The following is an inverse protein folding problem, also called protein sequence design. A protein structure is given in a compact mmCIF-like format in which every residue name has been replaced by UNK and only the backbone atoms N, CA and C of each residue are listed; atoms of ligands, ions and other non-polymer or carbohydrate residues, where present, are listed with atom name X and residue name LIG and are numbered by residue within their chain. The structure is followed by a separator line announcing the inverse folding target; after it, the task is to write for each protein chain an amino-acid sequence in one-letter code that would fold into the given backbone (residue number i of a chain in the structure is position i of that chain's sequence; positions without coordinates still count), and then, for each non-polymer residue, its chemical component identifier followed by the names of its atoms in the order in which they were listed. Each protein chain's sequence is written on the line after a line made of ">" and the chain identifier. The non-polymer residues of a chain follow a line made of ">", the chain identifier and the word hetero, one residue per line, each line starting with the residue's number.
data_IF_318126225953
#
_entry.id   IF_318126225953
#
_cell.length_a   1.000
_cell.length_b   1.000
_cell.length_c   1.000
_cell.angle_alpha   90.00
_cell.angle_beta   90.00
_cell.angle_gamma   90.00
#
_symmetry.space_group_name_H-M   'P 1'
#
loop_
_entity.id
_entity.type
_entity.pdbx_description
1 polymer ?
#
# COMPACT_ATOMS: atom_id res chain seq x y z
N UNK A 1 20.77 11.79 75.18
CA UNK A 1 19.47 12.54 74.84
C UNK A 1 19.67 12.25 73.38
N UNK A 2 18.08 11.05 72.85
CA UNK A 2 18.11 11.02 71.39
C UNK A 2 16.49 12.10 71.46
N UNK A 3 16.28 12.03 70.15
CA UNK A 3 15.34 13.29 69.44
C UNK A 3 14.20 12.37 68.92
N UNK A 4 13.06 12.00 68.81
CA UNK A 4 11.98 10.93 67.98
C UNK A 4 11.71 11.78 66.69
N UNK A 5 10.93 10.90 65.87
CA UNK A 5 9.73 11.71 64.57
C UNK A 5 8.93 11.61 64.76
N UNK A 6 8.23 12.71 64.07
CA UNK A 6 6.64 12.80 63.82
C UNK A 6 6.40 14.19 63.23
N UNK A 7 5.31 14.54 62.30
CA UNK A 7 4.27 13.64 61.27
C UNK A 7 3.66 14.47 60.33
N UNK A 8 3.46 14.40 59.15
CA UNK A 8 2.48 15.18 58.11
C UNK A 8 1.31 16.11 58.23
N UNK A 9 1.23 17.44 57.65
CA UNK A 9 0.31 17.14 56.50
C UNK A 9 0.12 18.10 55.93
N UNK A 10 -0.37 18.43 54.84
CA UNK A 10 -1.47 19.22 54.33
C UNK A 10 -1.88 18.92 52.70
N UNK A 11 -3.08 18.50 52.47
CA UNK A 11 -4.08 18.34 51.31
C UNK A 11 -4.62 19.25 51.15
N UNK A 12 -4.81 20.04 49.70
CA UNK A 12 -6.06 20.70 49.37
C UNK A 12 -6.73 20.50 48.20
N UNK A 13 -8.12 20.69 48.48
CA UNK A 13 -8.83 19.87 46.97
C UNK A 13 -9.52 20.98 46.68
N UNK A 14 -10.19 21.06 45.64
CA UNK A 14 -10.94 22.42 45.03
C UNK A 14 -12.32 21.33 44.18
N UNK A 15 -13.00 22.04 44.25
CA UNK A 15 -14.64 21.76 43.84
C UNK A 15 -15.07 22.12 43.36
N UNK A 16 -15.38 21.59 42.04
CA UNK A 16 -17.15 22.42 41.10
C UNK A 16 -17.61 21.24 40.58
N UNK A 17 -19.01 20.71 41.07
CA UNK A 17 -20.06 21.92 40.48
C UNK A 17 -20.96 20.49 39.18
N UNK A 18 -22.07 19.33 39.73
CA UNK A 18 -22.75 18.97 38.44
C UNK A 18 -24.26 19.78 38.58
N UNK A 19 -24.60 19.75 38.06
CA UNK A 19 -26.14 20.46 37.93
C UNK A 19 -27.29 19.68 36.89
N UNK A 20 -27.99 18.85 36.89
CA UNK A 20 -29.05 17.86 36.63
C UNK A 20 -30.09 18.56 36.66
N UNK A 21 -31.27 18.76 35.57
CA UNK A 21 -32.11 19.05 35.87
C UNK A 21 -32.92 17.83 34.75
N UNK A 22 -34.39 17.51 35.54
CA UNK A 22 -34.95 16.61 34.88
C UNK A 22 -36.76 16.81 35.55
N UNK A 23 -37.56 16.97 34.36
CA UNK A 23 -38.91 16.63 34.21
C UNK A 23 -39.59 16.20 32.99
N UNK A 24 -40.05 14.96 33.37
CA UNK A 24 -40.53 14.18 31.90
C UNK A 24 -42.40 15.30 32.37
N UNK A 25 -43.10 14.33 31.23
CA UNK A 25 -44.58 14.13 30.59
C UNK A 25 -44.56 12.77 29.95
N UNK A 26 -45.39 11.68 30.70
CA UNK A 26 -46.21 11.33 30.31
C UNK A 26 -46.23 10.76 28.47
N UNK A 27 -47.38 9.93 27.96
CA UNK A 27 -47.11 8.72 26.83
C UNK A 27 -48.87 8.41 27.24
N UNK A 28 -49.19 8.51 25.96
CA UNK A 28 -50.84 8.20 25.73
C UNK A 28 -51.12 7.68 23.87
N UNK A 29 -51.69 6.79 24.07
CA UNK A 29 -51.57 6.04 22.57
C UNK A 29 -53.10 6.64 21.78
N UNK A 30 -53.01 6.03 20.52
CA UNK A 30 -53.71 5.44 19.47
C UNK A 30 -54.70 6.71 18.80
N UNK A 31 -54.14 6.77 17.38
CA UNK A 31 -55.26 7.62 16.31
C UNK A 31 -54.28 7.09 14.97
N UNK A 32 -54.89 5.82 14.10
CA UNK A 32 -55.42 5.50 13.43
C UNK A 32 -55.75 6.31 12.75
N UNK A 33 -55.06 6.34 10.75
CA UNK A 33 -56.00 6.14 9.69
C UNK A 33 -54.68 6.06 8.80
N UNK A 34 -54.41 4.38 8.15
CA UNK A 34 -55.05 4.11 6.78
C UNK A 34 -54.69 4.76 5.70
N UNK A 35 -53.78 4.23 4.63
CA UNK A 35 -53.67 4.04 3.49
C UNK A 35 -52.56 3.00 3.18
N UNK A 36 -53.33 2.00 3.00
CA UNK A 36 -53.12 0.58 2.22
C UNK A 36 -53.82 0.18 0.77
N UNK A 37 -52.72 -0.05 -0.38
CA UNK A 37 -52.66 -0.56 -1.53
C UNK A 37 -51.32 -0.41 -2.13
N UNK A 38 -50.34 -1.42 -2.15
CA UNK A 38 -50.85 -3.02 -2.79
C UNK A 38 -50.53 -2.94 -4.15
N UNK A 39 -49.10 -3.87 -4.26
CA UNK A 39 -49.05 -4.56 -5.42
C UNK A 39 -48.12 -5.97 -5.00
N UNK A 40 -48.63 -7.32 -5.36
CA UNK A 40 -48.01 -8.27 -5.07
C UNK A 40 -46.60 -8.59 -5.40
N UNK A 41 -45.48 -9.57 -4.46
CA UNK A 41 -44.81 -10.12 -4.48
C UNK A 41 -44.16 -10.83 -6.12
N UNK A 42 -42.48 -11.09 -5.73
CA UNK A 42 -42.34 -11.90 -6.20
C UNK A 42 -40.92 -12.73 -5.57
N UNK A 43 -41.01 -13.53 -4.52
CA UNK A 43 -39.30 -14.16 -4.64
C UNK A 43 -38.55 -14.88 -5.48
N UNK A 44 -37.68 -14.06 -5.62
CA UNK A 44 -36.34 -14.65 -6.03
C UNK A 44 -34.80 -14.61 -5.28
N UNK A 45 -34.22 -15.55 -6.11
CA UNK A 45 -33.02 -16.03 -5.40
C UNK A 45 -31.77 -14.87 -4.66
N UNK A 46 -31.70 -15.90 -3.32
CA UNK A 46 -30.36 -15.27 -2.74
C UNK A 46 -29.10 -15.43 -3.58
N UNK A 47 -28.76 -14.44 -4.92
CA UNK A 47 -27.25 -14.95 -5.75
C UNK A 47 -26.37 -14.48 -5.10
N UNK A 48 -25.44 -15.55 -4.60
CA UNK A 48 -24.17 -15.36 -4.24
C UNK A 48 -23.37 -14.64 -5.17
N UNK A 49 -22.96 -13.53 -4.56
CA UNK A 49 -22.24 -12.22 -5.26
C UNK A 49 -20.97 -12.75 -5.75
N UNK A 50 -20.88 -13.71 -6.84
CA UNK A 50 -19.50 -13.39 -7.55
C UNK A 50 -18.87 -12.91 -8.57
N UNK A 51 -18.35 -11.79 -7.85
CA UNK A 51 -17.58 -10.76 -8.83
C UNK A 51 -16.41 -11.47 -9.46
N UNK A 52 -15.69 -10.58 -10.90
CA UNK A 52 -15.48 -11.51 -11.95
C UNK A 52 -14.85 -12.17 -12.34
N UNK A 53 -14.58 -13.49 -12.34
CA UNK A 53 -13.61 -13.85 -13.60
C UNK A 53 -12.74 -13.18 -14.63
N UNK A 54 -12.10 -12.19 -14.97
CA UNK A 54 -10.95 -12.24 -15.83
C UNK A 54 -9.48 -12.97 -15.51
N UNK A 55 -9.80 -13.99 -16.08
CA UNK A 55 -8.87 -15.09 -16.58
C UNK A 55 -7.44 -14.15 -17.10
N UNK A 56 -7.51 -12.66 -17.36
CA UNK A 56 -6.79 -11.99 -18.29
C UNK A 56 -6.07 -10.56 -17.69
N UNK A 57 -4.81 -10.22 -18.45
CA UNK A 57 -3.97 -9.75 -17.73
C UNK A 57 -3.34 -8.58 -18.90
N UNK A 58 -3.78 -7.24 -18.26
CA UNK A 58 -3.90 -6.05 -19.58
C UNK A 58 -2.27 -5.34 -19.29
N UNK A 59 -1.61 -5.06 -20.20
CA UNK A 59 -0.33 -4.12 -20.20
C UNK A 59 -0.45 -3.06 -20.85
N UNK A 60 -0.06 -1.75 -19.96
CA UNK A 60 -0.63 -0.39 -20.98
C UNK A 60 0.97 -0.03 -20.78
N UNK A 61 1.14 0.57 -22.15
CA UNK A 61 2.40 1.43 -22.53
C UNK A 61 2.47 3.02 -23.01
N UNK A 62 2.78 3.68 -23.03
CA UNK A 62 2.34 4.83 -24.29
C UNK A 62 2.34 4.66 -25.53
N UNK A 63 2.50 3.58 -25.99
CA UNK A 63 2.07 3.06 -27.64
C UNK A 63 1.24 2.17 -27.43
N UNK A 64 0.12 1.70 -26.20
CA UNK A 64 -1.34 1.82 -26.64
C UNK A 64 -1.69 0.78 -25.54
N UNK A 65 -2.24 -0.42 -25.45
CA UNK A 65 -3.15 -1.17 -24.51
C UNK A 65 -3.25 -2.48 -24.95
N UNK A 66 -2.99 -3.56 -24.29
CA UNK A 66 -2.69 -5.20 -24.94
C UNK A 66 -3.17 -5.93 -23.35
N UNK A 67 -4.20 -6.93 -24.17
CA UNK A 67 -4.69 -7.94 -23.16
C UNK A 67 -4.34 -9.14 -23.01
N UNK A 68 -3.80 -10.22 -22.45
CA UNK A 68 -3.13 -11.24 -22.89
C UNK A 68 -4.49 -12.21 -21.73
N UNK A 69 -5.72 -12.81 -22.23
CA UNK A 69 -5.79 -14.10 -21.72
C UNK A 69 -4.65 -15.50 -20.90
N UNK A 70 -5.05 -16.38 -19.57
CA UNK A 70 -4.16 -17.39 -19.07
C UNK A 70 -4.20 -18.05 -19.98
N UNK A 71 -4.90 -18.52 -21.16
CA UNK A 71 -5.04 -19.13 -22.55
C UNK A 71 -3.80 -18.99 -23.03
N UNK A 72 -4.19 -17.63 -23.63
CA UNK A 72 -2.85 -16.99 -24.68
C UNK A 72 -1.23 -16.83 -23.59
N UNK A 73 -1.21 -16.56 -22.96
CA UNK A 73 -0.23 -16.74 -21.67
C UNK A 73 0.40 -17.94 -21.89
N UNK A 74 -0.42 -18.82 -21.42
CA UNK A 74 0.40 -20.00 -21.92
C UNK A 74 0.71 -20.78 -22.78
N UNK A 75 -0.10 -20.48 -23.90
CA UNK A 75 0.26 -20.82 -24.91
C UNK A 75 1.82 -19.86 -25.80
N UNK A 76 1.83 -18.55 -25.52
CA UNK A 76 2.57 -17.43 -26.48
C UNK A 76 4.18 -17.68 -25.29
N UNK A 77 4.15 -18.10 -24.10
CA UNK A 77 5.27 -18.16 -23.24
C UNK A 77 5.68 -19.37 -22.71
N UNK A 78 6.53 -20.11 -22.37
CA UNK A 78 7.05 -21.19 -21.71
C UNK A 78 6.61 -21.43 -20.18
N UNK A 79 6.28 -21.74 -19.57
CA UNK A 79 5.46 -21.78 -18.39
C UNK A 79 6.88 -21.79 -17.75
N UNK A 80 7.00 -21.50 -16.42
CA UNK A 80 8.47 -21.75 -15.31
C UNK A 80 7.79 -21.65 -13.68
N UNK A 81 8.94 -22.56 -13.41
CA UNK A 81 8.62 -22.91 -11.89
C UNK A 81 9.46 -21.93 -10.72
N UNK A 82 8.66 -21.09 -10.21
CA UNK A 82 9.04 -20.06 -8.99
C UNK A 82 9.43 -21.17 -8.04
N UNK A 83 10.24 -20.85 -7.38
CA UNK A 83 10.44 -21.25 -6.08
C UNK A 83 10.55 -19.97 -5.76
N UNK A 84 10.04 -19.78 -4.45
CA UNK A 84 9.82 -18.45 -3.42
C UNK A 84 9.57 -19.30 -1.89
N UNK A 85 10.52 -18.73 -1.32
CA UNK A 85 11.49 -19.36 -0.05
C UNK A 85 10.65 -18.40 0.99
N UNK A 86 10.33 -17.45 0.59
CA UNK A 86 9.94 -16.66 1.95
C UNK A 86 8.38 -16.04 1.29
N UNK A 87 7.27 -16.39 1.22
CA UNK A 87 6.05 -15.77 0.78
C UNK A 87 5.69 -14.88 1.80
N UNK A 88 5.51 -13.33 1.47
CA UNK A 88 4.83 -12.39 2.59
C UNK A 88 3.26 -12.62 2.72
N UNK A 89 2.66 -13.40 1.28
CA UNK A 89 1.08 -13.49 1.45
C UNK A 89 0.74 -14.49 2.07
N UNK A 90 1.70 -16.10 2.88
CA UNK A 90 1.72 -17.08 3.28
C UNK A 90 2.53 -17.29 4.20
N UNK A 91 2.41 -15.82 5.23
CA UNK A 91 3.42 -15.79 6.60
C UNK A 91 4.86 -16.43 6.32
N UNK A 92 5.74 -16.18 5.59
CA UNK A 92 6.63 -16.50 4.94
C UNK A 92 7.02 -17.68 5.11
N UNK A 93 5.98 -18.49 4.45
CA UNK A 93 6.16 -19.81 4.17
C UNK A 93 7.05 -19.90 2.77
N UNK A 94 7.75 -21.11 2.70
CA UNK A 94 8.43 -21.54 1.23
C UNK A 94 6.87 -21.84 0.48
N UNK A 95 7.09 -21.84 -1.20
CA UNK A 95 6.09 -21.67 -1.72
C UNK A 95 6.68 -21.91 -3.27
N UNK A 96 5.77 -22.59 -3.71
CA UNK A 96 5.70 -23.06 -5.57
C UNK A 96 5.10 -22.30 -6.30
N UNK A 97 5.23 -22.06 -7.39
CA UNK A 97 4.30 -21.25 -8.65
C UNK A 97 4.37 -21.98 -9.68
N UNK A 98 3.68 -21.62 -10.69
CA UNK A 98 3.36 -22.06 -11.88
C UNK A 98 2.82 -20.90 -12.72
N UNK A 99 4.13 -20.06 -13.93
CA UNK A 99 3.78 -18.92 -13.79
C UNK A 99 4.66 -18.33 -15.37
N UNK A 100 4.60 -17.18 -16.07
CA UNK A 100 5.35 -16.57 -17.11
C UNK A 100 5.97 -15.76 -16.51
N UNK A 101 7.70 -15.63 -17.00
CA UNK A 101 8.87 -14.55 -16.25
C UNK A 101 7.45 -12.95 -16.98
N UNK A 102 8.24 -12.44 -15.76
CA UNK A 102 7.66 -10.78 -15.98
C UNK A 102 8.77 -10.06 -17.18
N UNK A 103 9.82 -10.20 -17.41
CA UNK A 103 10.55 -9.94 -18.33
C UNK A 103 9.93 -10.38 -19.78
N UNK A 104 9.97 -11.52 -19.91
CA UNK A 104 9.36 -12.21 -21.01
C UNK A 104 7.82 -11.88 -21.34
N UNK A 105 6.62 -11.25 -20.38
CA UNK A 105 5.31 -11.05 -20.35
C UNK A 105 5.73 -9.43 -21.01
N UNK A 106 6.90 -8.67 -20.30
CA UNK A 106 6.85 -7.34 -21.04
C UNK A 106 7.25 -7.18 -22.33
N UNK A 107 8.10 -8.02 -22.68
CA UNK A 107 8.73 -8.03 -24.01
C UNK A 107 7.53 -8.78 -25.22
N UNK A 108 7.05 -9.51 -24.86
CA UNK A 108 6.01 -10.21 -25.44
C UNK A 108 4.70 -9.23 -25.41
N UNK A 109 4.58 -8.01 -24.52
CA UNK A 109 3.85 -7.07 -25.24
C UNK A 109 4.48 -6.17 -25.60
N UNK A 110 5.54 -6.00 -26.63
CA UNK A 110 6.15 -4.68 -26.69
C UNK A 110 6.77 -3.78 -25.73
N UNK A 111 6.66 -3.73 -24.76
CA UNK A 111 7.33 -2.75 -23.75
C UNK A 111 9.10 -3.09 -23.46
N UNK A 112 9.39 -1.34 -24.29
CA UNK A 112 10.07 -1.05 -24.12
C UNK A 112 10.23 0.02 -22.97
N UNK A 113 11.42 0.53 -22.20
CA UNK A 113 11.07 1.41 -20.85
C UNK A 113 12.27 2.01 -20.94
N UNK A 114 12.36 3.50 -20.67
CA UNK A 114 13.80 4.35 -20.30
C UNK A 114 14.10 4.07 -18.78
N UNK A 115 14.94 4.28 -18.53
CA UNK A 115 15.52 4.16 -17.25
C UNK A 115 15.00 5.32 -16.07
N UNK A 116 13.87 6.51 -16.69
CA UNK A 116 12.52 7.00 -15.89
C UNK A 116 11.49 6.55 -16.09
N UNK A 117 11.43 5.14 -16.84
CA UNK A 117 9.91 4.66 -16.19
C UNK A 117 9.62 3.69 -15.08
N UNK A 118 8.63 3.54 -14.50
CA UNK A 118 8.12 3.03 -13.43
C UNK A 118 7.15 1.92 -13.63
N UNK A 119 6.95 0.56 -13.22
CA UNK A 119 6.28 -0.25 -13.47
C UNK A 119 5.18 -0.36 -12.35
N UNK A 120 4.29 0.31 -12.61
CA UNK A 120 2.82 -0.31 -12.10
C UNK A 120 2.07 -1.46 -12.16
N UNK A 121 1.63 -2.58 -10.64
CA UNK A 121 0.98 -3.34 -11.02
C UNK A 121 -0.42 -2.82 -10.19
N UNK A 122 -1.24 -3.31 -10.89
CA UNK A 122 -2.65 -3.10 -10.97
C UNK A 122 -3.75 -4.50 -9.92
N UNK A 123 -4.12 -4.61 -9.14
CA UNK A 123 -5.19 -5.61 -8.44
C UNK A 123 -6.31 -5.24 -9.09
N UNK A 124 -7.46 -6.78 -8.95
CA UNK A 124 -8.60 -6.64 -9.35
C UNK A 124 -9.33 -5.46 -8.38
N UNK A 125 -9.12 -5.10 -7.30
CA UNK A 125 -9.48 -4.26 -6.37
C UNK A 125 -9.05 -2.78 -6.19
N UNK A 126 -8.31 -3.09 -7.15
CA UNK A 126 -7.64 -1.24 -7.44
C UNK A 126 -6.28 -1.18 -6.08
N UNK A 127 -5.99 -2.03 -5.71
CA UNK A 127 -4.70 -2.11 -5.03
C UNK A 127 -3.36 -1.71 -6.20
N UNK A 128 -3.06 -1.02 -6.10
CA UNK A 128 -1.62 -0.68 -7.06
C UNK A 128 -0.38 -0.42 -6.22
N UNK A 129 0.72 -1.04 -6.91
CA UNK A 129 2.11 -0.72 -6.33
C UNK A 129 3.16 -0.53 -7.23
N UNK A 130 4.19 -0.07 -7.22
CA UNK A 130 5.26 0.16 -8.32
C UNK A 130 6.46 -0.46 -7.73
N UNK A 131 7.36 -0.39 -8.73
CA UNK A 131 8.82 -0.67 -8.65
C UNK A 131 9.15 0.00 -9.89
N UNK A 132 10.58 0.69 -9.77
CA UNK A 132 11.42 1.62 -10.96
C UNK A 132 12.14 0.01 -11.11
N UNK A 133 12.66 0.51 -12.83
CA UNK A 133 13.02 -0.80 -13.43
C UNK A 133 15.02 -0.66 -13.02
N UNK A 134 15.15 -0.27 -11.44
CA UNK A 134 16.65 -0.44 -11.52
C UNK A 134 16.72 -1.30 -10.35
N UNK A 135 15.27 -1.19 -9.81
CA UNK A 135 15.06 -2.41 -8.26
C UNK A 135 14.85 -3.83 -9.01
N UNK A 136 15.72 -3.91 -10.58
CA UNK A 136 15.28 -5.63 -10.72
C UNK A 136 16.99 -6.02 -10.73
N UNK A 137 16.98 -6.77 -9.56
CA UNK A 137 18.36 -7.47 -9.65
C UNK A 137 18.25 -9.36 -10.57
N UNK A 138 19.01 -9.02 -10.88
CA UNK A 138 19.13 -10.25 -12.06
C UNK A 138 19.26 -11.41 -11.65
N UNK A 139 19.51 -11.34 -10.33
CA UNK A 139 19.45 -12.54 -9.27
C UNK A 139 17.62 -13.02 -9.00
N UNK A 140 17.05 -12.02 -9.09
CA UNK A 140 15.28 -12.08 -8.39
C UNK A 140 14.52 -12.14 -9.36
N UNK A 141 13.52 -13.08 -9.94
CA UNK A 141 13.16 -13.12 -10.98
C UNK A 141 11.74 -13.14 -10.50
N UNK A 142 11.20 -11.82 -11.53
CA UNK A 142 9.87 -11.95 -11.48
C UNK A 142 8.73 -12.74 -12.06
N UNK A 143 7.78 -13.69 -11.12
CA UNK A 143 7.11 -14.33 -12.09
C UNK A 143 5.77 -14.13 -11.89
N UNK A 144 5.03 -13.96 -12.90
CA UNK A 144 3.04 -13.56 -13.01
C UNK A 144 2.63 -15.11 -12.78
N UNK A 145 2.94 -15.79 -11.98
CA UNK A 145 2.17 -17.02 -11.22
C UNK A 145 0.70 -16.54 -11.66
N UNK A 146 0.05 -18.07 -12.17
CA UNK A 146 -1.18 -18.59 -12.19
C UNK A 146 -1.75 -19.63 -11.95
N UNK A 147 -0.77 -20.67 -10.91
CA UNK A 147 -1.10 -21.61 -10.10
C UNK A 147 -0.54 -21.39 -9.11
N UNK A 148 -0.64 -22.14 -8.25
CA UNK A 148 -0.22 -22.38 -6.85
C UNK A 148 0.14 -24.10 -6.91
N UNK A 149 1.70 -24.76 -6.77
CA UNK A 149 1.84 -26.08 -6.95
C UNK A 149 2.03 -26.53 -5.51
N UNK A 150 1.97 -25.56 -4.24
CA UNK A 150 1.30 -26.43 -3.62
C UNK A 150 -0.28 -26.37 -2.79
N UNK A 151 -1.15 -25.74 -3.89
CA UNK A 151 -2.00 -25.97 -3.20
C UNK A 151 -2.70 -26.94 -2.93
N UNK A 152 -3.89 -27.04 -1.97
CA UNK A 152 -4.94 -28.41 -1.28
C UNK A 152 -5.47 -29.36 -2.97
N UNK A 153 -5.64 -30.37 -3.14
CA UNK A 153 -5.74 -31.31 -4.43
C UNK A 153 -7.08 -30.46 -5.17
N UNK A 154 -7.50 -30.37 -5.98
CA UNK A 154 -8.22 -30.13 -6.90
C UNK A 154 -8.22 -28.69 -6.66
N UNK A 155 -7.65 -27.98 -6.01
CA UNK A 155 -7.75 -26.16 -5.93
C UNK A 155 -6.44 -26.00 -7.24
N UNK A 156 -6.66 -24.49 -7.77
CA UNK A 156 -5.61 -23.97 -8.62
C UNK A 156 -4.42 -23.08 -7.00
N UNK A 157 -5.31 -22.96 -6.36
CA UNK A 157 -4.62 -21.79 -5.48
C UNK A 157 -4.74 -22.05 -4.04
N UNK A 158 -4.18 -22.13 -3.15
CA UNK A 158 -4.00 -21.96 -1.77
C UNK A 158 -5.07 -20.59 -1.45
N UNK A 159 -5.84 -20.14 -0.48
CA UNK A 159 -6.38 -18.61 -0.16
C UNK A 159 -5.27 -18.41 0.67
N UNK A 160 -5.48 -16.93 0.30
CA UNK A 160 -4.30 -15.61 1.52
C UNK A 160 -5.45 -15.20 2.19
N UNK A 161 -4.40 -14.89 3.82
CA UNK A 161 -5.80 -14.22 4.62
C UNK A 161 -5.61 -12.73 4.24
N UNK A 162 -6.30 -11.79 4.15
CA UNK A 162 -7.00 -10.71 4.19
C UNK A 162 -7.50 -10.37 5.15
N UNK A 163 -6.82 -10.06 6.20
CA UNK A 163 -7.44 -9.31 7.50
C UNK A 163 -8.16 -10.93 8.18
N UNK A 164 -9.50 -10.33 8.13
CA UNK A 164 -10.47 -11.17 8.65
C UNK A 164 -10.91 -12.27 7.65
N UNK A 165 -10.76 -12.18 6.29
CA UNK A 165 -11.41 -12.60 5.13
C UNK A 165 -10.50 -13.78 4.64
N UNK A 166 -10.68 -14.45 4.07
CA UNK A 166 -9.26 -15.48 3.29
C UNK A 166 -10.37 -15.28 1.94
N UNK A 167 -9.19 -15.16 0.85
CA UNK A 167 -9.50 -14.45 -0.53
C UNK A 167 -8.54 -15.34 -1.61
N UNK A 168 -9.30 -15.78 -2.69
CA UNK A 168 -8.37 -15.95 -3.91
C UNK A 168 -7.27 -15.37 -4.50
N UNK A 169 -6.00 -15.44 -4.42
CA UNK A 169 -5.32 -14.77 -5.16
C UNK A 169 -4.99 -14.89 -6.77
N UNK A 170 -6.16 -16.09 -7.31
CA UNK A 170 -6.79 -15.77 -8.84
C UNK A 170 -6.74 -14.68 -9.17
N UNK A 171 -6.59 -14.58 -10.92
CA UNK A 171 -6.05 -15.34 -11.51
C UNK A 171 -4.71 -14.99 -12.05
N UNK A 172 -4.08 -14.06 -11.24
CA UNK A 172 -2.53 -13.69 -11.31
C UNK A 172 -2.19 -13.65 -9.71
N UNK A 173 -0.88 -13.74 -9.60
CA UNK A 173 -0.29 -13.38 -8.12
C UNK A 173 1.58 -13.23 -8.90
N UNK A 174 1.60 -11.74 -8.41
CA UNK A 174 2.92 -11.12 -9.13
C UNK A 174 3.95 -12.05 -7.83
N UNK A 175 4.85 -12.87 -8.40
CA UNK A 175 5.65 -13.56 -7.13
C UNK A 175 6.92 -13.60 -7.29
N UNK A 176 7.85 -13.22 -6.69
CA UNK A 176 9.62 -13.23 -6.70
C UNK A 176 10.72 -14.25 -6.59
N UNK A 177 10.59 -15.55 -7.66
CA UNK A 177 11.93 -16.63 -6.96
C UNK A 177 13.04 -16.40 -7.55
N UNK A 178 13.56 -16.65 -6.93
CA UNK A 178 15.31 -16.98 -6.78
C UNK A 178 15.81 -17.72 -7.99
N UNK A 179 16.78 -17.36 -7.89
CA UNK A 179 17.35 -18.23 -9.24
C UNK A 179 18.74 -18.69 -8.81
N UNK A 180 18.94 -19.91 -8.65
CA UNK A 180 20.38 -20.67 -8.28
C UNK A 180 20.12 -21.14 -6.77
N UNK A 181 20.93 -21.61 -6.45
CA UNK A 181 21.23 -22.02 -4.69
C UNK A 181 22.49 -21.10 -3.92
N UNK A 182 22.30 -19.72 -4.22
CA UNK A 182 23.89 -18.85 -3.67
C UNK A 182 22.79 -18.36 -2.54
N UNK A 183 24.02 -18.81 -0.85
CA UNK A 183 23.37 -18.33 0.07
C UNK A 183 23.29 -16.97 0.10
N UNK A 184 22.52 -16.02 0.51
CA UNK A 184 23.05 -14.45 0.70
C UNK A 184 21.78 -13.76 0.52
N UNK A 185 21.44 -12.49 0.92
CA UNK A 185 20.39 -11.51 0.90
C UNK A 185 19.21 -11.73 -0.03
N UNK A 186 19.23 -12.53 -0.86
CA UNK A 186 18.14 -12.12 -1.47
C UNK A 186 17.11 -12.16 -1.89
N UNK A 187 16.53 -13.05 -0.55
CA UNK A 187 15.37 -13.22 0.28
C UNK A 187 14.72 -12.03 0.86
N UNK A 188 15.46 -11.12 1.12
CA UNK A 188 14.77 -9.81 2.48
C UNK A 188 14.82 -8.70 0.87
N UNK A 189 15.76 -9.00 0.14
CA UNK A 189 15.74 -7.91 -1.26
C UNK A 189 14.68 -8.38 -2.38
N UNK A 190 13.94 -9.79 -2.16
CA UNK A 190 12.67 -9.92 -2.48
C UNK A 190 11.56 -9.25 -1.75
N UNK A 191 11.69 -9.54 -0.49
CA UNK A 191 10.33 -8.73 0.28
C UNK A 191 9.92 -7.43 0.02
N UNK A 192 11.22 -6.93 -0.43
CA UNK A 192 11.21 -5.18 -0.53
C UNK A 192 10.18 -4.70 -1.91
N UNK A 193 10.07 -5.85 -2.75
CA UNK A 193 9.69 -5.46 -3.61
C UNK A 193 7.92 -5.84 -3.58
N UNK A 194 7.27 -5.55 -4.65
CA UNK A 194 5.52 -5.37 -4.87
C UNK A 194 4.81 -6.93 -5.04
N UNK A 195 4.51 -7.40 -3.93
CA UNK A 195 3.45 -8.76 -3.93
C UNK A 195 1.66 -8.48 -4.51
N UNK A 196 1.50 -7.97 -5.54
CA UNK A 196 0.20 -8.31 -5.78
C UNK A 196 -0.69 -9.39 -6.30
N UNK A 197 -0.98 -10.30 -5.70
CA UNK A 197 -2.27 -11.01 -5.85
C UNK A 197 -3.68 -10.35 -6.88
N UNK A 198 -3.80 -11.37 -7.38
CA UNK A 198 -5.38 -10.95 -8.30
C UNK A 198 -4.85 -9.65 -9.28
N UNK A 199 -3.47 -10.08 -9.49
CA UNK A 199 -2.90 -8.71 -10.61
C UNK A 199 -3.95 -8.69 -11.78
N UNK A 200 -4.85 -7.46 -12.72
CA UNK A 200 -5.61 -7.33 -13.46
C UNK A 200 -4.53 -6.52 -14.57
N UNK A 201 -3.70 -5.78 -14.08
CA UNK A 201 -3.07 -4.77 -14.80
C UNK A 201 -1.81 -4.35 -14.68
N UNK A 202 -0.85 -4.15 -15.62
CA UNK A 202 0.42 -4.04 -15.45
C UNK A 202 0.64 -2.60 -16.27
N UNK A 203 0.80 -1.28 -15.55
CA UNK A 203 1.10 -0.10 -16.37
C UNK A 203 2.92 0.32 -16.84
N UNK A 204 3.27 0.96 -17.85
CA UNK A 204 4.34 1.19 -17.76
C UNK A 204 4.15 3.00 -17.44
N UNK A 205 5.07 3.48 -16.84
CA UNK A 205 4.23 5.11 -16.44
C UNK A 205 5.41 5.90 -16.34
N UNK A 206 5.80 7.19 -16.72
CA UNK A 206 6.21 8.08 -16.36
C UNK A 206 6.25 9.28 -15.08
N UNK A 207 7.07 8.82 -14.18
CA UNK A 207 7.14 9.70 -12.69
C UNK A 207 6.63 11.15 -13.24
N UNK A 208 7.48 11.88 -14.29
CA UNK A 208 7.14 12.80 -14.47
C UNK A 208 5.96 13.92 -14.55
N UNK A 209 5.16 12.59 -15.49
CA UNK A 209 3.94 12.72 -15.58
C UNK A 209 2.34 12.77 -14.55
N UNK A 210 3.24 11.31 -14.18
CA UNK A 210 2.44 11.13 -12.90
C UNK A 210 1.97 11.50 -11.97
N UNK A 211 3.32 12.23 -11.25
CA UNK A 211 3.74 12.45 -10.11
C UNK A 211 4.03 14.47 -10.21
N UNK A 212 3.76 15.01 -11.05
CA UNK A 212 4.05 16.63 -11.41
C UNK A 212 4.09 17.24 -10.50
N UNK A 213 3.28 17.30 -9.32
CA UNK A 213 3.23 18.35 -8.29
C UNK A 213 4.58 17.70 -7.33
N UNK A 214 5.03 16.46 -7.44
CA UNK A 214 5.72 16.03 -6.66
C UNK A 214 7.32 16.00 -7.59
N UNK A 215 7.62 15.16 -8.15
CA UNK A 215 8.81 14.79 -9.14
C UNK A 215 9.78 16.05 -8.91
N UNK A 216 10.68 15.65 -8.50
CA UNK A 216 12.31 16.62 -7.93
C UNK A 216 12.88 16.94 -9.29
N UNK A 217 12.27 17.94 -10.29
CA UNK A 217 12.49 18.31 -11.20
C UNK A 217 14.50 19.21 -11.10
N UNK A 218 15.12 19.36 -11.66
CA UNK A 218 16.52 19.54 -11.91
C UNK A 218 17.65 18.81 -10.59
N UNK A 219 17.36 17.92 -9.82
CA UNK A 219 17.53 17.51 -9.48
C UNK A 219 18.24 16.14 -9.67
N UNK A 220 20.21 15.85 -8.82
CA UNK A 220 20.69 14.52 -10.32
C UNK A 220 19.80 13.20 -9.33
N UNK A 221 19.81 12.11 -10.14
CA UNK A 221 19.76 10.82 -9.63
C UNK A 221 20.57 10.11 -8.21
N UNK A 222 21.92 10.79 -7.93
CA UNK A 222 22.66 10.70 -7.28
C UNK A 222 22.30 11.44 -6.07
N UNK A 223 21.69 12.68 -5.88
CA UNK A 223 21.43 13.51 -4.83
C UNK A 223 20.10 12.52 -3.97
N UNK A 224 20.12 13.13 -2.29
CA UNK A 224 19.52 12.28 -1.31
C UNK A 224 17.95 12.50 -1.39
N UNK A 225 18.16 13.87 -1.87
CA UNK A 225 16.30 14.47 -2.70
C UNK A 225 15.78 13.38 -3.71
N UNK A 226 16.49 13.12 -4.52
CA UNK A 226 15.87 11.90 -5.67
C UNK A 226 15.73 10.90 -5.11
N UNK A 227 16.70 10.08 -3.90
CA UNK A 227 16.43 8.76 -3.70
C UNK A 227 15.26 9.22 -2.94
N UNK A 228 15.14 9.82 -1.90
CA UNK A 228 14.34 10.17 -1.01
C UNK A 228 12.94 10.29 -1.71
N UNK A 229 12.75 10.87 -3.05
CA UNK A 229 11.06 10.79 -3.91
C UNK A 229 11.11 9.42 -4.87
N UNK A 230 12.08 8.61 -4.62
CA UNK A 230 11.96 7.01 -5.11
C UNK A 230 11.58 6.26 -3.68
N UNK A 231 12.27 6.50 -2.55
CA UNK A 231 11.90 6.14 -1.63
C UNK A 231 10.69 6.30 -0.98
N UNK A 232 9.93 7.47 -0.70
CA UNK A 232 8.62 8.15 -0.58
C UNK A 232 7.48 7.78 -1.65
N UNK A 233 7.59 7.97 -2.63
CA UNK A 233 6.71 8.03 -4.42
C UNK A 233 6.69 6.51 -4.80
N UNK A 234 7.76 6.23 -5.27
CA UNK A 234 7.69 5.29 -6.38
C UNK A 234 8.13 3.55 -6.11
N UNK A 235 9.13 3.64 -4.59
CA UNK A 235 9.84 2.50 -3.90
C UNK A 235 8.53 1.71 -2.88
N UNK A 236 8.31 0.16 -3.15
CA UNK A 236 7.61 -0.74 -1.92
C UNK A 236 8.52 -1.16 -1.20
N UNK A 237 8.02 -0.52 0.52
CA UNK A 237 8.76 -1.23 1.53
C UNK A 237 8.54 -2.85 2.37
N UNK A 238 7.97 -3.28 1.42
CA UNK A 238 7.43 -4.54 1.41
C UNK A 238 5.65 -4.25 1.66
N UNK A 239 5.10 -4.49 0.39
CA UNK A 239 3.41 -4.28 0.14
C UNK A 239 3.22 -2.49 0.32
N UNK A 240 4.03 -1.96 1.46
CA UNK A 240 3.52 -0.68 1.77
C UNK A 240 4.54 0.63 0.99
N UNK A 241 3.33 2.09 0.99
CA UNK A 241 4.14 3.41 0.00
C UNK A 241 3.75 4.21 0.50
N UNK A 242 4.42 4.84 0.68
CA UNK A 242 3.79 6.51 2.01
C UNK A 242 3.49 7.19 1.19
N UNK A 243 3.41 7.15 -0.35
CA UNK A 243 2.08 8.47 -1.23
C UNK A 243 1.26 7.71 -1.44
N UNK A 244 0.85 6.11 -1.28
CA UNK A 244 -0.17 5.79 -0.90
C UNK A 244 -0.96 5.68 0.04
N UNK A 245 -0.87 5.89 1.22
CA UNK A 245 -0.93 6.44 2.73
C UNK A 245 -1.43 8.25 2.24
N UNK A 246 -0.40 8.80 2.19
CA UNK A 246 -0.10 10.22 2.55
C UNK A 246 -0.18 11.41 1.67
N UNK A 247 -0.28 12.25 1.39
CA UNK A 247 -0.23 13.56 0.08
C UNK A 247 0.95 14.40 0.36
N UNK A 248 1.77 15.05 -0.45
CA UNK A 248 2.50 15.68 -0.72
C UNK A 248 1.80 17.26 -1.77
N UNK A 249 1.76 18.32 -1.88
CA UNK A 249 0.92 18.98 -2.66
C UNK A 249 -0.54 18.46 -3.11
N UNK A 250 -0.89 17.72 -2.02
CA UNK A 250 -2.83 17.57 -2.57
C UNK A 250 -2.07 16.41 -3.65
N UNK A 251 -1.52 15.53 -3.78
CA UNK A 251 -1.08 14.37 -4.63
C UNK A 251 -1.02 13.45 -3.23
N UNK A 252 -1.15 12.02 -4.22
CA UNK A 252 -0.73 11.06 -3.30
C UNK A 252 -2.12 10.51 -2.57
N UNK A 253 -2.30 9.81 -1.25
CA UNK A 253 -3.05 9.09 -0.54
C UNK A 253 -3.69 10.21 0.35
N UNK A 254 -5.06 9.95 1.02
CA UNK A 254 -5.74 10.12 2.23
C UNK A 254 -5.48 9.74 3.27
N UNK A 255 -4.99 8.65 3.53
CA UNK A 255 -4.83 7.84 4.88
C UNK A 255 -4.20 7.95 5.95
N UNK A 256 -2.70 8.74 5.77
CA UNK A 256 -1.84 9.75 6.53
C UNK A 256 -2.51 11.03 6.17
N UNK A 257 -2.10 12.54 6.89
CA UNK A 257 -2.17 13.52 7.07
C UNK A 257 -1.24 13.95 5.24
N UNK A 258 -2.03 14.92 4.86
CA UNK A 258 -1.31 15.82 3.84
C UNK A 258 0.42 16.50 4.60
N UNK A 259 1.78 16.03 3.60
CA UNK A 259 2.62 16.83 4.71
C UNK A 259 3.31 17.38 3.74
N UNK A 260 3.12 18.57 3.06
CA UNK A 260 3.38 19.45 2.56
C UNK A 260 2.87 20.99 2.88
N UNK A 261 1.71 21.37 2.66
CA UNK A 261 0.34 22.05 2.63
C UNK A 261 -0.69 22.38 3.43
N UNK A 262 -0.93 23.13 4.23
CA UNK A 262 -0.45 24.34 4.07
C UNK A 262 1.38 24.62 4.68
N UNK A 263 1.61 23.96 5.69
CA UNK A 263 2.91 23.78 6.20
C UNK A 263 2.90 22.42 6.04
N UNK A 264 4.32 21.93 5.31
CA UNK A 264 5.37 21.07 5.61
C UNK A 264 5.64 20.40 7.20
N UNK A 265 5.21 19.01 7.08
CA UNK A 265 6.08 18.52 7.91
C UNK A 265 7.15 18.85 8.93
N UNK A 266 7.92 19.13 7.59
CA UNK A 266 9.49 19.87 8.56
C UNK A 266 9.69 20.93 9.12
N UNK A 267 8.81 21.92 9.01
CA UNK A 267 8.31 23.34 9.63
C UNK A 267 8.20 23.38 10.79
N UNK A 268 7.49 21.68 11.48
CA UNK A 268 6.97 22.15 13.08
C UNK A 268 7.72 20.67 13.70
N UNK A 269 8.10 19.89 13.19
CA UNK A 269 8.86 19.22 13.72
C UNK A 269 10.37 18.90 13.66
N UNK A 270 11.14 18.20 14.22
CA UNK A 270 12.13 18.27 14.16
C UNK A 270 12.69 16.13 13.25
N UNK A 271 14.46 17.37 12.89
CA UNK A 271 15.00 15.67 12.31
C UNK A 271 14.70 14.54 12.92
N UNK A 272 14.72 14.80 14.07
CA UNK A 272 15.18 13.03 14.77
C UNK A 272 13.80 12.31 15.68
N UNK A 273 12.92 13.68 15.99
CA UNK A 273 11.33 13.27 16.11
C UNK A 273 11.03 12.44 14.63
N UNK A 274 10.97 13.17 13.44
CA UNK A 274 10.60 12.55 12.33
C UNK A 274 11.34 11.06 11.75
N UNK A 275 13.05 10.46 12.01
CA UNK A 275 13.46 9.78 11.47
C UNK A 275 13.03 8.55 12.47
N UNK A 276 13.02 8.83 14.08
CA UNK A 276 12.14 8.20 14.97
C UNK A 276 10.82 7.30 14.20
N UNK A 277 9.76 8.83 13.90
CA UNK A 277 8.91 8.29 14.03
C UNK A 277 8.33 7.63 12.73
N UNK A 278 8.91 7.66 11.17
CA UNK A 278 9.07 7.06 10.22
C UNK A 278 9.60 5.84 10.48
N UNK A 279 10.46 5.20 11.16
CA UNK A 279 11.25 3.82 11.56
C UNK A 279 9.65 3.47 12.15
N UNK A 280 9.01 3.82 13.45
CA UNK A 280 8.46 3.17 14.50
C UNK A 280 7.30 4.12 14.94
N UNK A 281 6.31 4.66 13.80
CA UNK A 281 5.16 5.22 14.23
C UNK A 281 4.21 4.60 15.51
N UNK A 282 4.18 3.45 15.97
CA UNK A 282 3.51 2.83 16.87
C UNK A 282 4.02 3.15 18.42
N UNK A 283 5.71 4.02 18.57
CA UNK A 283 6.15 4.53 19.36
C UNK A 283 5.73 5.31 19.71
N UNK A 284 5.20 6.15 18.92
CA UNK A 284 4.36 7.68 19.10
C UNK A 284 3.16 8.00 19.39
N UNK A 285 2.48 6.90 18.72
CA UNK A 285 0.83 6.72 18.46
C UNK A 285 -0.02 5.03 18.40
N UNK A 286 -0.28 5.10 19.57
CA UNK A 286 -1.63 3.80 19.84
C UNK A 286 -2.27 4.00 18.79
N UNK A 287 -2.99 2.64 18.36
CA UNK A 287 -4.00 2.39 17.21
C UNK A 287 -3.35 3.43 15.89
N UNK A 288 -2.06 3.59 15.34
CA UNK A 288 -1.55 4.29 14.13
C UNK A 288 -1.88 3.16 13.09
N UNK A 289 -2.35 3.84 11.87
CA UNK A 289 -2.49 2.83 10.67
C UNK A 289 -1.13 2.55 9.58
N UNK A 290 -0.17 3.82 10.26
CA UNK A 290 1.22 3.70 9.93
C UNK A 290 1.78 2.55 9.80
N UNK A 291 2.57 1.76 9.21
CA UNK A 291 3.23 0.54 9.06
C UNK A 291 4.19 0.99 10.23
N UNK A 292 5.59 -0.35 10.89
CA UNK A 292 6.69 -0.41 11.07
C UNK A 292 7.65 -0.56 10.50
N UNK A 293 8.79 0.30 9.62
CA UNK A 293 9.77 -0.16 8.90
C UNK A 293 10.79 0.04 9.75
N UNK A 294 11.49 -0.28 10.93
CA UNK A 294 12.40 -1.20 11.39
C UNK A 294 12.92 -2.14 10.67
N UNK A 295 14.15 -2.52 10.32
CA UNK A 295 14.47 -3.48 10.04
C UNK A 295 14.17 -3.46 7.83
N UNK A 296 12.91 -2.83 7.47
CA UNK A 296 12.45 -2.48 6.22
C UNK A 296 13.06 -1.49 5.50
N UNK A 297 13.39 -0.57 6.30
CA UNK A 297 13.86 1.06 5.85
C UNK A 297 15.49 0.83 6.21
N UNK A 298 16.55 1.50 5.97
CA UNK A 298 17.80 2.10 6.56
C UNK A 298 17.82 3.32 6.69
N UNK A 299 18.93 3.67 8.21
CA UNK A 299 19.04 4.35 8.70
C UNK A 299 19.12 5.88 7.53
N UNK A 300 19.89 5.62 5.92
CA UNK A 300 20.05 6.39 4.71
C UNK A 300 18.88 6.70 3.74
N UNK A 301 18.15 5.65 3.71
CA UNK A 301 16.80 5.61 3.21
C UNK A 301 15.58 6.67 3.89
N UNK A 302 15.81 6.39 5.35
CA UNK A 302 15.13 7.73 6.08
C UNK A 302 15.38 9.09 5.91
N UNK A 303 17.23 9.12 5.94
CA UNK A 303 17.65 10.36 6.18
C UNK A 303 17.47 11.07 4.56
N UNK A 304 17.65 10.28 3.39
CA UNK A 304 16.97 10.33 2.04
C UNK A 304 15.44 10.78 1.76
N UNK A 305 14.34 10.11 2.63
CA UNK A 305 13.24 10.73 2.70
C UNK A 305 12.77 11.50 3.45
N UNK A 306 13.60 11.89 4.74
CA UNK A 306 13.69 13.58 5.48
C UNK A 306 14.47 14.74 4.49
N UNK A 307 15.41 14.27 3.48
CA UNK A 307 15.84 15.34 2.60
C UNK A 307 15.14 15.73 1.42
N UNK A 308 14.05 14.62 0.68
CA UNK A 308 12.90 14.65 -0.37
C UNK A 308 12.17 15.72 0.66
N UNK A 309 11.62 15.35 2.01
CA UNK A 309 10.47 15.95 2.53
C UNK A 309 10.59 17.56 2.94
N UNK A 310 12.46 18.19 3.16
CA UNK A 310 12.74 18.78 3.30
C UNK A 310 13.12 19.83 2.08
N UNK A 311 12.96 19.26 0.73
CA UNK A 311 12.88 19.65 -0.56
C UNK A 311 11.79 20.12 -1.31
N UNK A 312 10.66 19.75 -0.19
CA UNK A 312 9.10 19.85 -1.06
C UNK A 312 8.80 20.86 -0.09
N UNK A 313 9.13 21.29 0.97
CA UNK A 313 8.68 22.52 1.63
C UNK A 313 8.87 23.79 0.56
N UNK A 314 10.35 24.14 -0.45
CA UNK A 314 10.54 25.40 -1.07
C UNK A 314 9.46 24.96 -2.13
N UNK A 315 9.13 23.66 -2.52
CA UNK A 315 8.06 23.40 -3.85
C UNK A 315 6.72 23.26 -3.12
N UNK A 316 6.16 23.86 -2.79
CA UNK A 316 4.24 24.20 -2.50
C UNK A 316 3.88 24.57 -3.88
N UNK A 317 2.37 23.61 -3.87
CA UNK A 317 1.47 24.10 -4.45
C UNK A 317 0.73 25.57 -4.00
N UNK A 318 0.07 26.44 -4.97
CA UNK A 318 -0.43 27.02 -4.49
C UNK A 318 -2.06 26.66 -3.45
N UNK A 319 -2.61 27.52 -2.67
CA UNK A 319 -3.70 27.01 -1.94
C UNK A 319 -4.49 28.56 -2.36
N UNK A 320 -5.95 27.85 -2.46
CA UNK A 320 -6.40 28.74 -2.94
C UNK A 320 -7.29 29.52 -1.49
N UNK A 321 -7.83 30.71 -1.72
CA UNK A 321 -8.40 31.77 -0.51
C UNK A 321 -9.58 30.86 0.29
N UNK A 322 -9.55 29.58 0.87
CA UNK A 322 -10.49 28.81 1.27
C UNK A 322 -9.11 28.05 1.87
N UNK A 323 -8.47 27.95 1.49
CA UNK A 323 -7.21 27.04 1.75
C UNK A 323 -7.71 25.26 1.18
N UNK A 324 -8.31 25.53 -0.06
CA UNK A 324 -9.00 24.39 -0.69
C UNK A 324 -7.76 24.49 -1.81
N UNK A 325 -8.09 24.19 -3.17
CA UNK A 325 -6.87 23.96 -4.21
C UNK A 325 -8.45 24.28 -5.50
N UNK A 326 -7.77 24.72 -6.31
CA UNK A 326 -8.12 24.75 -8.32
C UNK A 326 -7.45 23.39 -8.52
#
# INVERSE_FOLDING_TARGET
>A
MPIPRTVSRHLTAVLLLLAAAACGVEADPARRRDDAAETSATRAGSDSATKPSSESLVVVTASGTRTFTLAELRRALPTDTALVRHDPAYEGRAKRYAGVPLDRLLALAGVTMSADEVLYFVAADGYRATMAQSAADPRIKGIIAFADLDAPAGSAWQPVRHGAQSISPAPFYLVWGQTGAAPGDTADAALRRPWPYQLARIEVVDPRKRYDRLYPTGVSRDDPVYRGFQAFVIESHGGDQCVACHALNRQGGSVGPELNVPRNITEYRDAATLAAFIRNARAFRAGTAMPVFEGRLSDREIEDILAYLRWMRGHKVPLDSTGAAR
#
